data_IF_971031415797
#
_entry.id   IF_971031415797
#
_cell.length_a   1.000
_cell.length_b   1.000
_cell.length_c   1.000
_cell.angle_alpha   90.00
_cell.angle_beta   90.00
_cell.angle_gamma   90.00
#
_symmetry.space_group_name_H-M   'P 1'
#
loop_
_entity.id
_entity.type
_entity.pdbx_description
1 polymer ?
#
# COMPACT_ATOMS: atom_id res chain seq x y z
N UNK A 1 -15.32 -22.05 -2.44
CA UNK A 1 -14.71 -20.25 -1.70
C UNK A 1 -15.62 -19.37 -2.62
N UNK A 2 -16.31 -18.60 -2.03
CA UNK A 2 -16.95 -17.18 -2.07
C UNK A 2 -15.48 -16.00 -2.29
N UNK A 3 -16.08 -15.67 -3.42
CA UNK A 3 -15.11 -14.31 -4.07
C UNK A 3 -16.47 -13.12 -4.28
N UNK A 4 -15.81 -11.65 -4.42
CA UNK A 4 -16.51 -10.76 -4.75
C UNK A 4 -15.75 -10.01 -6.26
N UNK A 5 -16.02 -9.79 -7.04
CA UNK A 5 -15.22 -8.09 -8.16
C UNK A 5 -15.05 -7.29 -7.30
N UNK A 6 -13.84 -6.74 -7.86
CA UNK A 6 -13.23 -5.37 -6.97
C UNK A 6 -14.27 -4.30 -7.65
N UNK A 7 -14.17 -3.47 -6.88
CA UNK A 7 -15.13 -2.20 -7.17
C UNK A 7 -15.38 -1.46 -8.58
N UNK A 8 -13.65 -1.51 -9.77
CA UNK A 8 -13.25 -0.98 -9.98
C UNK A 8 -13.65 -2.24 -11.50
N UNK A 9 -13.74 -2.71 -11.76
CA UNK A 9 -14.50 -4.09 -12.51
C UNK A 9 -15.54 -3.83 -13.25
N UNK A 10 -14.84 -3.86 -14.69
CA UNK A 10 -15.77 -3.69 -16.00
C UNK A 10 -15.94 -4.63 -16.72
N UNK A 11 -16.92 -4.86 -16.91
CA UNK A 11 -17.34 -6.06 -17.81
C UNK A 11 -18.11 -5.52 -19.33
N UNK A 12 -17.21 -5.53 -20.39
CA UNK A 12 -17.37 -5.45 -21.80
C UNK A 12 -17.89 -6.54 -22.48
N UNK A 13 -18.55 -6.23 -23.59
CA UNK A 13 -18.74 -7.27 -24.96
C UNK A 13 -19.77 -8.04 -24.22
N UNK A 14 -20.64 -7.76 -24.01
CA UNK A 14 -21.40 -9.20 -23.49
C UNK A 14 -21.16 -10.18 -22.56
N UNK A 15 -19.71 -9.38 -21.65
CA UNK A 15 -19.68 -9.89 -20.80
C UNK A 15 -18.03 -10.75 -20.89
N UNK A 16 -17.64 -10.94 -22.33
CA UNK A 16 -16.69 -11.63 -22.83
C UNK A 16 -15.28 -10.94 -22.45
N UNK A 17 -15.33 -9.56 -21.76
CA UNK A 17 -14.18 -9.14 -21.32
C UNK A 17 -14.79 -8.23 -19.99
N UNK A 18 -13.43 -9.10 -19.49
CA UNK A 18 -13.09 -7.89 -18.13
C UNK A 18 -11.71 -7.48 -17.84
N UNK A 19 -12.01 -6.17 -17.16
CA UNK A 19 -10.95 -5.27 -16.98
C UNK A 19 -10.99 -5.11 -15.51
N UNK A 20 -10.20 -5.62 -14.77
CA UNK A 20 -9.99 -5.51 -13.34
C UNK A 20 -8.83 -5.79 -12.85
N UNK A 21 -8.39 -5.57 -11.40
CA UNK A 21 -7.09 -5.46 -10.70
C UNK A 21 -6.05 -4.87 -10.67
N UNK A 22 -5.40 -4.65 -9.72
CA UNK A 22 -4.00 -4.02 -9.89
C UNK A 22 -3.18 -4.70 -9.31
N UNK A 23 -1.59 -4.44 -10.67
CA UNK A 23 -2.15 -3.01 -11.68
C UNK A 23 -3.33 -3.54 -12.72
N UNK A 24 -4.20 -2.99 -13.66
CA UNK A 24 -5.26 -2.83 -14.11
C UNK A 24 -4.70 -4.00 -15.01
N UNK A 25 -5.33 -5.36 -15.31
CA UNK A 25 -5.56 -6.12 -16.09
C UNK A 25 -6.73 -6.33 -17.14
N UNK A 26 -7.17 -6.54 -18.27
CA UNK A 26 -7.57 -7.66 -19.16
C UNK A 26 -7.88 -9.11 -19.30
N UNK A 27 -8.87 -9.04 -19.06
CA UNK A 27 -9.18 -10.79 -18.94
C UNK A 27 -10.23 -11.33 -20.07
N UNK A 28 -10.17 -12.21 -21.31
CA UNK A 28 -10.76 -12.70 -22.08
C UNK A 28 -11.16 -14.10 -21.83
N UNK A 29 -12.38 -13.92 -21.58
CA UNK A 29 -13.58 -14.53 -20.97
C UNK A 29 -13.59 -15.74 -22.07
N UNK A 30 -13.78 -17.07 -22.23
CA UNK A 30 -14.97 -17.91 -22.84
C UNK A 30 -16.27 -17.95 -22.20
N UNK A 31 -17.07 -18.68 -22.64
CA UNK A 31 -18.89 -19.13 -21.99
C UNK A 31 -18.66 -19.28 -20.82
N UNK A 32 -17.71 -20.32 -20.35
CA UNK A 32 -17.27 -21.04 -19.05
C UNK A 32 -16.65 -19.92 -18.07
N UNK A 33 -15.61 -19.28 -18.80
CA UNK A 33 -15.49 -18.00 -17.52
C UNK A 33 -16.25 -16.99 -17.66
N UNK A 34 -17.10 -16.63 -18.47
CA UNK A 34 -18.28 -15.63 -18.17
C UNK A 34 -18.92 -15.83 -17.00
N UNK A 35 -19.36 -17.17 -17.08
CA UNK A 35 -20.61 -17.55 -16.31
C UNK A 35 -20.12 -17.69 -14.79
N UNK A 36 -18.42 -18.28 -14.87
CA UNK A 36 -17.79 -18.15 -13.54
C UNK A 36 -17.66 -16.47 -13.06
N UNK A 37 -17.14 -15.44 -13.86
CA UNK A 37 -17.47 -14.45 -12.89
C UNK A 37 -18.88 -13.62 -12.88
N UNK A 38 -19.72 -14.41 -14.00
CA UNK A 38 -21.45 -13.70 -12.80
C UNK A 38 -21.49 -14.44 -12.07
N UNK A 39 -20.98 -15.72 -11.80
CA UNK A 39 -20.97 -16.67 -10.36
C UNK A 39 -20.59 -15.83 -9.08
N UNK A 40 -19.65 -15.45 -9.45
CA UNK A 40 -18.51 -14.29 -8.25
C UNK A 40 -19.20 -13.13 -8.44
N UNK A 41 -19.97 -12.72 -9.20
CA UNK A 41 -20.38 -11.36 -9.45
C UNK A 41 -21.97 -11.42 -8.53
N UNK A 42 -22.46 -12.71 -8.24
CA UNK A 42 -23.64 -13.09 -7.68
C UNK A 42 -23.07 -13.24 -5.97
N UNK A 43 -22.24 -13.89 -5.91
CA UNK A 43 -21.28 -14.54 -4.48
C UNK A 43 -21.70 -15.75 -4.13
N UNK A 44 -22.28 -16.40 -5.31
CA UNK A 44 -22.02 -17.95 -5.84
C UNK A 44 -20.76 -18.77 -5.33
N UNK A 45 -21.14 -19.76 -4.71
CA UNK A 45 -19.93 -20.99 -4.50
C UNK A 45 -19.51 -21.89 -6.00
N UNK A 46 -18.22 -21.61 -6.63
CA UNK A 46 -17.79 -21.79 -7.66
C UNK A 46 -17.29 -23.46 -7.43
N UNK A 47 -17.51 -24.19 -8.03
CA UNK A 47 -16.50 -26.02 -8.15
C UNK A 47 -15.36 -25.63 -8.63
N UNK A 48 -14.35 -26.48 -8.35
CA UNK A 48 -13.16 -26.77 -8.39
C UNK A 48 -12.59 -26.76 -9.95
N UNK A 49 -13.13 -26.78 -10.84
CA UNK A 49 -13.24 -26.39 -12.23
C UNK A 49 -13.00 -24.73 -12.47
N UNK A 50 -13.58 -24.02 -11.30
CA UNK A 50 -13.13 -22.75 -12.00
C UNK A 50 -11.47 -22.03 -10.89
N UNK A 51 -10.83 -23.13 -10.42
CA UNK A 51 -10.37 -22.80 -9.05
C UNK A 51 -9.20 -21.64 -10.04
N UNK A 52 -8.78 -22.32 -11.27
CA UNK A 52 -7.58 -21.47 -12.27
C UNK A 52 -7.67 -19.76 -12.44
N UNK A 53 -8.87 -20.02 -12.88
CA UNK A 53 -9.57 -18.45 -13.10
C UNK A 53 -9.69 -17.58 -11.77
N UNK A 54 -10.67 -18.56 -10.57
CA UNK A 54 -10.69 -17.75 -8.92
C UNK A 54 -8.99 -17.62 -8.88
N UNK A 55 -8.01 -18.08 -9.11
CA UNK A 55 -6.99 -17.92 -8.76
C UNK A 55 -5.96 -16.89 -8.66
N UNK A 56 -6.39 -16.66 -10.08
CA UNK A 56 -5.97 -15.66 -10.92
C UNK A 56 -6.32 -14.33 -11.10
N UNK A 57 -7.54 -14.53 -10.56
CA UNK A 57 -8.91 -13.06 -9.74
C UNK A 57 -8.03 -12.51 -8.64
N UNK A 58 -7.71 -13.49 -8.02
CA UNK A 58 -7.37 -13.07 -6.51
C UNK A 58 -5.91 -12.71 -7.13
N UNK A 59 -5.06 -13.34 -7.37
CA UNK A 59 -3.98 -12.90 -7.97
C UNK A 59 -3.58 -11.44 -8.56
N UNK A 60 -4.31 -11.25 -9.31
CA UNK A 60 -4.56 -9.82 -9.79
C UNK A 60 -4.97 -8.69 -8.98
N UNK A 61 -5.97 -9.03 -7.56
CA UNK A 61 -7.00 -8.50 -7.27
C UNK A 61 -8.29 -7.83 -8.30
N UNK A 62 -8.28 -8.72 -9.17
CA UNK A 62 -9.61 -8.39 -9.73
C UNK A 62 -11.15 -8.69 -8.83
N UNK A 63 -10.52 -9.87 -7.85
CA UNK A 63 -11.48 -10.09 -7.29
C UNK A 63 -11.03 -10.37 -5.75
N UNK A 64 -12.38 -9.88 -4.57
CA UNK A 64 -11.47 -10.17 -3.59
C UNK A 64 -12.05 -11.56 -2.69
N UNK A 65 -11.39 -12.67 -1.12
CA UNK A 65 -12.26 -13.50 -0.91
C UNK A 65 -13.22 -13.04 -0.18
N UNK A 66 -14.40 -14.17 -0.12
CA UNK A 66 -15.24 -13.82 1.03
C UNK A 66 -15.31 -14.93 1.59
N UNK A 67 -13.77 -15.36 2.97
CA UNK A 67 -13.43 -16.35 3.51
C UNK A 67 -14.90 -16.69 4.43
N UNK A 68 -15.59 -17.51 5.16
CA UNK A 68 -16.01 -18.01 6.04
C UNK A 68 -15.87 -18.24 7.23
N UNK A 69 -14.58 -18.37 7.53
CA UNK A 69 -13.50 -18.29 8.58
C UNK A 69 -14.00 -19.59 9.05
N UNK A 70 -13.28 -20.01 10.60
CA UNK A 70 -13.41 -21.23 11.34
C UNK A 70 -12.11 -22.16 11.65
N UNK A 71 -11.54 -21.97 10.42
CA UNK A 71 -10.09 -23.07 10.59
C UNK A 71 -9.13 -22.35 12.07
N UNK A 72 -8.89 -21.14 11.98
CA UNK A 72 -8.22 -20.48 13.15
C UNK A 72 -8.90 -19.83 13.88
N UNK A 73 -8.72 -19.70 15.29
CA UNK A 73 -9.17 -18.51 16.44
C UNK A 73 -8.13 -17.81 16.86
N UNK A 74 -8.43 -17.50 18.00
CA UNK A 74 -7.95 -16.51 18.88
C UNK A 74 -6.48 -17.24 19.59
N UNK A 75 -7.10 -18.48 19.38
CA UNK A 75 -6.16 -19.34 20.26
C UNK A 75 -4.58 -19.57 19.48
N UNK A 76 -4.48 -19.79 18.26
CA UNK A 76 -4.13 -20.03 17.70
C UNK A 76 -2.93 -18.54 17.11
N UNK A 77 -2.88 -17.68 17.89
CA UNK A 77 -2.41 -16.41 17.26
C UNK A 77 -1.27 -16.18 18.52
N UNK A 78 -0.25 -15.48 18.66
CA UNK A 78 0.96 -15.48 19.80
C UNK A 78 0.99 -13.86 19.26
N UNK A 79 0.55 -12.82 20.18
CA UNK A 79 1.06 -11.48 19.34
C UNK A 79 2.29 -10.80 20.23
N UNK A 80 2.98 -10.42 19.54
CA UNK A 80 3.93 -10.24 19.41
C UNK A 80 4.30 -8.20 19.53
N UNK A 81 4.81 -7.48 20.77
CA UNK A 81 5.06 -6.02 20.95
C UNK A 81 6.57 -5.64 21.02
N UNK A 82 6.53 -5.23 19.98
CA UNK A 82 8.10 -4.33 20.42
C UNK A 82 7.77 -3.40 20.87
N UNK A 83 8.47 -2.83 22.04
CA UNK A 83 8.35 -1.87 23.15
C UNK A 83 9.36 -0.80 23.41
N UNK A 84 9.70 0.44 22.92
CA UNK A 84 10.90 1.22 23.28
C UNK A 84 10.45 2.47 24.08
N UNK A 85 10.89 2.54 25.13
CA UNK A 85 10.30 3.84 26.00
C UNK A 85 8.64 4.33 26.02
N UNK A 86 7.95 3.51 25.65
CA UNK A 86 6.57 3.47 25.93
C UNK A 86 6.14 2.81 26.82
N UNK A 87 4.57 3.03 27.19
CA UNK A 87 3.79 2.04 28.30
C UNK A 87 2.90 1.18 26.79
N UNK A 88 2.82 -0.08 26.99
CA UNK A 88 1.75 -1.30 25.98
C UNK A 88 0.76 -0.89 26.92
N UNK A 89 0.57 -0.46 28.05
CA UNK A 89 -0.61 -0.92 28.61
C UNK A 89 -1.71 -0.95 27.97
N UNK A 90 -2.50 0.34 27.25
CA UNK A 90 -3.34 0.59 26.26
C UNK A 90 -3.39 -0.32 25.09
N UNK A 91 -2.34 -1.00 24.53
CA UNK A 91 -2.44 -2.03 23.71
C UNK A 91 -2.88 -3.34 23.99
N UNK A 92 -2.34 -3.63 25.42
CA UNK A 92 -2.41 -4.83 26.40
C UNK A 92 -3.62 -5.03 26.53
N UNK A 93 -4.31 -3.72 26.55
CA UNK A 93 -5.88 -4.31 26.98
C UNK A 93 -6.44 -4.01 26.33
N UNK A 94 -6.30 -3.81 24.94
CA UNK A 94 -7.37 -3.89 23.71
C UNK A 94 -7.37 -5.16 22.17
N UNK A 95 -6.13 -5.92 23.20
CA UNK A 95 -5.70 -7.24 22.47
C UNK A 95 -6.94 -8.24 22.17
N UNK A 96 -8.18 -8.30 23.39
CA UNK A 96 -8.61 -9.51 23.56
C UNK A 96 -8.01 -11.09 23.71
N UNK A 97 -8.66 -11.92 23.71
CA UNK A 97 -8.34 -13.29 23.91
C UNK A 97 -7.68 -13.61 22.55
N UNK A 98 -6.01 -14.30 23.04
CA UNK A 98 -4.99 -14.68 22.39
C UNK A 98 -4.74 -15.87 23.40
N UNK A 99 -3.59 -16.56 22.39
CA UNK A 99 -2.77 -17.72 22.97
C UNK A 99 -1.99 -17.21 24.01
N UNK A 100 -0.99 -16.52 23.29
CA UNK A 100 0.24 -15.80 24.11
C UNK A 100 0.67 -14.61 23.53
N UNK A 101 1.18 -13.44 24.92
CA UNK A 101 1.45 -12.24 23.87
C UNK A 101 3.20 -12.46 24.80
N UNK A 102 3.74 -11.59 23.53
CA UNK A 102 5.45 -11.36 24.08
C UNK A 102 5.62 -10.13 23.74
N UNK A 103 5.65 -9.35 24.57
CA UNK A 103 6.31 -7.81 24.62
C UNK A 103 8.10 -7.89 24.78
N UNK A 104 8.62 -7.29 23.87
CA UNK A 104 9.79 -7.08 23.84
C UNK A 104 10.44 -5.97 23.94
N UNK A 105 11.00 -5.46 24.88
CA UNK A 105 11.55 -4.22 25.75
C UNK A 105 13.34 -3.84 24.81
N UNK A 106 12.69 -2.94 23.71
CA UNK A 106 14.25 -3.06 22.95
C UNK A 106 15.00 -1.78 23.72
N UNK A 107 14.90 -2.27 24.58
CA UNK A 107 16.40 -1.21 25.49
C UNK A 107 15.87 -0.26 25.89
N UNK A 108 14.59 -0.32 26.49
CA UNK A 108 14.14 1.33 27.06
C UNK A 108 14.88 1.36 28.31
N UNK A 109 14.89 3.00 28.89
CA UNK A 109 15.59 3.36 29.65
C UNK A 109 15.05 3.16 30.98
N UNK A 110 13.84 2.47 31.15
CA UNK A 110 12.84 2.08 32.20
C UNK A 110 12.79 1.08 31.49
N UNK A 111 12.83 -0.25 32.52
CA UNK A 111 12.35 -1.69 32.04
C UNK A 111 10.69 -1.61 31.90
N UNK A 112 10.35 -2.14 30.69
CA UNK A 112 8.87 -2.27 30.13
C UNK A 112 8.07 -3.32 31.35
N UNK A 113 7.37 -2.61 32.10
CA UNK A 113 6.30 -4.31 32.69
C UNK A 113 4.87 -4.21 31.95
N UNK A 114 5.01 -5.49 31.91
CA UNK A 114 3.82 -6.02 31.06
C UNK A 114 2.92 -7.00 31.75
N UNK A 115 1.97 -6.71 32.58
CA UNK A 115 1.49 -7.71 33.24
C UNK A 115 0.60 -8.89 32.53
N UNK A 116 0.62 -9.94 32.49
CA UNK A 116 0.11 -11.13 31.86
C UNK A 116 0.82 -11.52 30.38
N UNK A 117 2.04 -10.66 29.99
CA UNK A 117 2.65 -10.76 29.06
C UNK A 117 4.46 -11.28 29.10
N UNK A 118 4.83 -12.32 28.35
CA UNK A 118 6.54 -12.76 28.66
C UNK A 118 7.19 -11.42 28.16
N UNK A 119 7.61 -11.03 29.11
CA UNK A 119 8.83 -9.79 28.64
C UNK A 119 10.42 -10.17 27.82
N UNK A 120 10.52 -9.73 27.27
CA UNK A 120 11.81 -10.11 26.72
C UNK A 120 12.53 -9.02 26.63
N UNK A 121 14.13 -9.00 27.11
CA UNK A 121 14.34 -7.39 27.13
C UNK A 121 16.09 -7.47 26.24
N UNK A 122 16.25 -6.92 26.19
CA UNK A 122 17.49 -6.42 25.04
C UNK A 122 18.53 -4.99 25.92
N UNK A 123 19.24 -5.47 26.06
CA UNK A 123 20.58 -4.81 27.01
C UNK A 123 20.64 -3.36 26.57
N UNK A 124 20.43 -3.23 25.25
CA UNK A 124 20.57 -2.09 24.15
C UNK A 124 19.55 -2.24 22.93
N UNK A 125 19.37 -1.00 22.44
CA UNK A 125 18.16 -1.04 21.34
C UNK A 125 18.83 -1.67 19.97
N UNK A 126 18.23 -2.43 19.46
CA UNK A 126 18.68 -3.30 18.21
C UNK A 126 17.46 -2.82 16.79
N UNK A 127 16.41 -1.92 17.27
CA UNK A 127 15.71 -1.32 16.29
C UNK A 127 14.31 -2.59 16.34
N UNK A 128 13.53 -1.86 15.14
CA UNK A 128 12.19 -3.12 15.42
C UNK A 128 12.47 -4.19 14.51
N UNK A 129 13.00 -4.65 13.76
CA UNK A 129 13.11 -5.47 13.09
C UNK A 129 13.91 -6.50 14.00
N UNK A 130 15.10 -6.51 14.88
CA UNK A 130 15.60 -7.43 15.90
C UNK A 130 14.71 -7.67 16.81
N UNK A 131 13.64 -6.66 17.34
CA UNK A 131 12.50 -6.71 18.13
C UNK A 131 11.58 -8.03 17.86
N UNK A 132 11.01 -7.65 16.78
CA UNK A 132 9.88 -8.66 16.19
C UNK A 132 10.34 -9.75 15.94
N UNK A 133 11.69 -10.15 15.21
CA UNK A 133 12.45 -11.28 15.42
C UNK A 133 12.45 -12.12 16.39
N UNK A 134 13.41 -11.42 17.95
CA UNK A 134 13.61 -12.10 19.01
C UNK A 134 12.14 -12.50 19.55
N UNK A 135 11.05 -11.67 19.47
CA UNK A 135 9.52 -12.06 19.71
C UNK A 135 8.68 -13.09 19.60
N UNK A 136 9.07 -13.28 17.93
CA UNK A 136 8.09 -14.41 16.94
C UNK A 136 9.39 -15.70 17.74
N UNK A 137 10.84 -15.46 18.22
CA UNK A 137 11.69 -16.71 18.59
C UNK A 137 11.12 -17.79 19.21
N UNK A 138 10.85 -18.90 19.12
CA UNK A 138 10.46 -19.98 20.13
C UNK A 138 8.45 -19.94 20.27
N UNK A 139 8.23 -19.14 19.35
CA UNK A 139 6.84 -19.36 18.99
C UNK A 139 6.00 -20.45 18.29
N UNK A 140 5.03 -20.75 18.93
CA UNK A 140 4.54 -22.54 18.55
C UNK A 140 3.20 -22.48 17.46
N UNK A 141 2.46 -21.02 17.77
CA UNK A 141 1.28 -21.09 17.32
C UNK A 141 1.46 -20.69 15.73
N UNK A 142 0.55 -21.16 15.01
CA UNK A 142 0.61 -21.32 13.60
C UNK A 142 0.37 -19.57 12.89
N UNK A 143 -0.19 -18.69 13.58
CA UNK A 143 -0.60 -17.28 13.20
C UNK A 143 0.41 -16.61 14.38
N UNK A 144 1.32 -15.30 13.73
CA UNK A 144 1.96 -13.95 14.67
C UNK A 144 1.12 -13.08 14.70
N UNK A 145 0.45 -12.62 15.21
CA UNK A 145 0.26 -10.83 15.69
C UNK A 145 1.26 -10.18 15.90
N UNK A 146 1.70 -9.22 14.80
CA UNK A 146 2.53 -7.64 15.23
C UNK A 146 1.71 -6.70 15.66
N UNK A 147 1.98 -5.91 16.42
CA UNK A 147 1.18 -4.72 16.91
C UNK A 147 2.23 -3.43 17.88
N UNK A 148 2.97 -2.61 17.34
CA UNK A 148 3.41 -1.81 17.98
C UNK A 148 2.59 -1.20 18.83
N UNK A 149 3.49 -0.53 19.97
CA UNK A 149 3.06 -0.61 21.64
C UNK A 149 2.43 0.77 21.58
N UNK A 150 1.70 1.72 20.73
CA UNK A 150 1.36 2.37 20.24
C UNK A 150 0.06 2.90 19.50
N UNK A 151 -0.20 1.27 19.25
CA UNK A 151 -0.91 0.71 18.67
C UNK A 151 -2.57 0.08 19.77
N UNK A 152 -3.80 0.63 19.26
CA UNK A 152 -4.79 0.12 20.09
C UNK A 152 -5.82 -0.67 19.01
N UNK A 153 -5.94 -1.66 18.85
CA UNK A 153 -6.54 -2.71 18.54
C UNK A 153 -8.18 -2.39 18.73
N UNK A 154 -9.27 -2.36 18.15
CA UNK A 154 -10.67 -2.32 18.14
C UNK A 154 -11.29 -3.51 18.76
N UNK A 155 -11.58 -3.88 19.12
CA UNK A 155 -12.93 -5.23 19.42
C UNK A 155 -13.33 -6.08 18.40
N UNK A 156 -12.84 -7.18 18.77
CA UNK A 156 -12.88 -8.41 17.57
C UNK A 156 -11.87 -8.10 16.22
N UNK A 157 -10.98 -7.31 16.23
CA UNK A 157 -10.12 -6.84 15.27
C UNK A 157 -9.47 -8.03 14.71
N UNK A 158 -9.28 -9.25 14.87
CA UNK A 158 -8.60 -10.32 14.93
C UNK A 158 -9.30 -11.34 13.91
N UNK A 159 -10.86 -11.10 13.79
CA UNK A 159 -12.20 -12.06 13.63
C UNK A 159 -11.75 -12.02 11.90
N UNK A 160 -11.90 -10.65 11.08
CA UNK A 160 -11.87 -10.29 9.62
C UNK A 160 -10.28 -10.86 9.49
N UNK A 161 -9.34 -10.46 10.06
CA UNK A 161 -7.72 -11.41 9.50
C UNK A 161 -7.85 -12.61 9.42
N UNK A 162 -8.28 -13.26 10.23
CA UNK A 162 -8.39 -14.76 10.69
C UNK A 162 -9.05 -15.72 9.60
N UNK A 163 -9.91 -15.40 9.19
CA UNK A 163 -10.70 -15.86 7.93
C UNK A 163 -9.88 -15.85 6.88
N UNK A 164 -9.22 -14.83 6.35
CA UNK A 164 -8.05 -14.89 5.29
C UNK A 164 -7.08 -16.34 5.20
N UNK A 165 -6.69 -16.75 6.53
CA UNK A 165 -5.93 -17.77 6.97
C UNK A 165 -6.64 -18.84 6.17
N UNK A 166 -8.12 -19.15 6.09
CA UNK A 166 -8.52 -20.59 5.19
C UNK A 166 -7.85 -20.76 4.09
N UNK A 167 -7.61 -19.59 3.28
CA UNK A 167 -6.64 -20.04 2.05
C UNK A 167 -5.33 -19.95 2.66
N UNK A 168 -4.58 -21.41 2.19
CA UNK A 168 -3.11 -22.17 3.07
C UNK A 168 -2.38 -20.70 1.95
N UNK A 169 -2.42 -20.07 1.02
CA UNK A 169 -1.11 -19.56 -0.20
C UNK A 169 -1.24 -17.88 0.87
N UNK A 170 -2.37 -17.30 2.24
CA UNK A 170 -2.54 -16.15 2.16
C UNK A 170 -1.05 -16.22 3.58
N UNK A 171 -0.17 -15.30 2.99
CA UNK A 171 1.09 -15.26 4.33
C UNK A 171 0.64 -14.01 4.96
N UNK A 172 0.05 -13.05 5.18
CA UNK A 172 -0.04 -12.09 5.62
C UNK A 172 -1.68 -11.07 5.40
N UNK A 173 -2.49 -10.67 6.51
CA UNK A 173 -3.29 -9.84 6.59
C UNK A 173 -3.17 -8.66 7.42
N UNK A 174 -3.41 -7.76 6.68
CA UNK A 174 -3.48 -6.50 7.28
C UNK A 174 -4.64 -5.87 7.99
N UNK A 175 -4.98 -4.92 8.52
CA UNK A 175 -5.72 -4.17 9.19
C UNK A 175 -5.84 -2.89 8.35
N UNK A 176 -6.82 -1.73 8.72
CA UNK A 176 -6.57 -0.82 8.66
C UNK A 176 -6.62 -0.15 9.67
N UNK A 177 -5.01 0.57 9.79
CA UNK A 177 -4.56 1.63 10.66
C UNK A 177 -5.29 2.93 10.40
N UNK A 178 -5.30 3.40 11.51
CA UNK A 178 -6.05 4.57 11.42
C UNK A 178 -6.01 5.81 12.49
N UNK A 179 -5.65 7.22 12.36
CA UNK A 179 -4.92 8.14 13.63
C UNK A 179 -5.57 8.61 14.59
N UNK A 180 -5.93 7.82 15.68
CA UNK A 180 -6.50 7.84 16.72
C UNK A 180 -6.89 9.78 17.21
N UNK A 181 -8.55 10.05 17.75
CA UNK A 181 -8.74 10.92 17.69
C UNK A 181 -7.87 11.68 19.42
N UNK A 182 -7.29 12.91 18.55
CA UNK A 182 -7.12 13.53 20.21
C UNK A 182 -7.67 15.18 20.32
N UNK A 183 -7.59 15.76 21.23
CA UNK A 183 -8.66 16.80 21.22
C UNK A 183 -7.89 17.90 20.58
N UNK A 184 -9.17 18.49 19.56
CA UNK A 184 -9.18 19.35 18.80
C UNK A 184 -8.22 20.53 18.83
N UNK A 185 -8.42 21.50 19.65
CA UNK A 185 -7.26 22.47 20.27
C UNK A 185 -5.68 22.19 20.56
N UNK A 186 -4.95 21.10 20.67
CA UNK A 186 -3.78 21.11 21.09
C UNK A 186 -3.31 20.47 19.42
N UNK A 187 -2.18 20.41 19.44
CA UNK A 187 -1.52 20.22 18.53
C UNK A 187 -1.19 18.80 18.38
N UNK A 188 -1.55 17.90 19.10
CA UNK A 188 -1.85 16.44 19.00
C UNK A 188 -3.05 15.73 17.79
N UNK A 189 -4.21 17.02 18.02
CA UNK A 189 -5.06 17.05 17.34
C UNK A 189 -5.40 17.30 15.81
N UNK A 190 -4.25 18.71 16.19
CA UNK A 190 -4.27 19.39 14.47
C UNK A 190 -3.45 17.68 13.73
N UNK A 191 -2.22 17.72 13.88
CA UNK A 191 -1.65 16.25 13.51
C UNK A 191 -2.59 14.83 13.51
N UNK A 192 -3.29 14.81 14.30
CA UNK A 192 -4.87 13.68 14.27
C UNK A 192 -5.38 13.98 13.03
N UNK A 193 -5.94 15.06 13.17
CA UNK A 193 -6.95 15.44 12.01
C UNK A 193 -6.32 15.23 10.39
N UNK A 194 -5.10 16.07 10.63
CA UNK A 194 -4.26 15.73 9.37
C UNK A 194 -3.81 14.27 8.88
N UNK A 195 -3.67 13.88 9.76
CA UNK A 195 -3.03 12.10 9.60
C UNK A 195 -4.68 11.04 9.38
N UNK A 196 -5.72 11.25 9.58
CA UNK A 196 -7.41 11.60 9.29
C UNK A 196 -7.43 10.82 7.76
N UNK A 197 -6.53 12.10 7.09
CA UNK A 197 -6.33 12.10 5.51
C UNK A 197 -5.38 11.60 5.10
N UNK A 198 -4.14 11.59 5.25
CA UNK A 198 -3.02 11.49 4.92
C UNK A 198 -1.98 10.66 5.55
N UNK A 199 -2.27 9.82 6.69
CA UNK A 199 -1.51 9.09 7.27
C UNK A 199 -0.75 7.67 5.90
N UNK A 200 0.63 7.59 6.61
CA UNK A 200 0.44 6.65 5.50
C UNK A 200 1.07 5.45 5.94
N UNK A 201 -0.21 4.88 7.78
CA UNK A 201 -0.07 3.78 7.96
C UNK A 201 -2.01 3.59 7.72
N UNK A 202 -2.70 4.48 7.14
CA UNK A 202 -4.18 4.11 6.46
C UNK A 202 -3.88 4.21 4.88
N UNK A 203 -4.21 2.47 5.05
CA UNK A 203 -4.47 2.25 3.23
C UNK A 203 -5.62 2.56 2.57
N UNK A 204 -6.32 3.18 3.42
CA UNK A 204 -7.99 3.27 3.14
C UNK A 204 -9.08 2.25 3.24
N UNK A 205 -10.31 2.68 2.71
CA UNK A 205 -11.40 1.88 3.32
C UNK A 205 -11.58 0.74 2.17
N UNK A 206 -10.64 0.88 1.30
CA UNK A 206 -10.96 -0.48 0.29
C UNK A 206 -10.16 -1.36 0.50
N UNK A 207 -10.73 -3.12 0.97
CA UNK A 207 -10.32 -3.85 0.31
C UNK A 207 -9.15 -4.16 -0.54
N UNK A 208 -8.10 -4.77 -0.57
CA UNK A 208 -7.20 -5.35 -1.26
C UNK A 208 -6.09 -6.32 -1.94
N UNK A 209 -5.58 -6.83 -2.40
CA UNK A 209 -4.09 -7.67 -2.80
C UNK A 209 -3.00 -6.55 -2.14
N UNK A 210 -2.09 -6.82 -1.41
CA UNK A 210 -1.12 -5.92 -1.03
C UNK A 210 0.46 -6.56 -2.13
N UNK A 211 1.05 -5.82 -2.64
CA UNK A 211 2.10 -6.16 -3.85
C UNK A 211 2.56 -5.07 -4.15
N UNK A 212 3.92 -5.12 -4.56
CA UNK A 212 4.42 -4.09 -5.15
C UNK A 212 4.22 -3.36 -6.57
N UNK A 213 3.75 -2.28 -6.71
CA UNK A 213 2.93 -1.39 -7.83
C UNK A 213 1.53 -2.00 -8.09
N UNK A 214 1.17 -2.16 -7.30
CA UNK A 214 -0.84 -2.18 -6.89
C UNK A 214 -0.94 -1.05 -6.20
N UNK A 215 -2.59 -0.80 -5.76
CA UNK A 215 -3.44 0.00 -5.19
C UNK A 215 -2.67 -0.21 -3.60
N UNK A 216 -2.34 -1.19 -3.25
CA UNK A 216 -2.03 -1.20 -2.21
C UNK A 216 -0.69 -1.98 -2.05
N UNK A 217 0.54 -0.96 -2.04
CA UNK A 217 2.01 -1.52 -2.45
C UNK A 217 3.10 -1.93 -1.35
N UNK A 218 2.55 -1.59 0.29
CA UNK A 218 2.93 -2.15 1.28
C UNK A 218 2.20 -2.10 2.47
N UNK A 219 2.23 -3.17 3.68
CA UNK A 219 1.32 -3.07 4.96
C UNK A 219 2.30 -2.60 5.64
N UNK A 220 2.01 -1.66 6.77
CA UNK A 220 2.46 -1.19 7.89
C UNK A 220 2.63 -1.99 8.80
N UNK A 221 4.40 -2.73 9.55
CA UNK A 221 3.68 -3.48 11.08
C UNK A 221 3.32 -2.66 11.96
N UNK A 222 3.08 -2.04 12.07
CA UNK A 222 2.12 -1.58 12.95
C UNK A 222 0.61 -2.46 13.38
N UNK A 223 0.29 -2.92 12.63
CA UNK A 223 -0.68 -3.91 13.15
C UNK A 223 -0.70 -4.93 11.94
N UNK A 224 0.20 -6.54 12.04
CA UNK A 224 -0.37 -7.33 10.99
C UNK A 224 -0.35 -8.83 11.60
N UNK A 225 -1.11 -9.75 11.06
CA UNK A 225 -1.21 -10.91 11.32
C UNK A 225 -0.57 -12.10 10.36
N UNK A 226 0.36 -12.45 10.84
CA UNK A 226 1.23 -13.55 9.38
C UNK A 226 1.53 -14.69 10.06
N UNK A 227 1.19 -15.36 8.87
CA UNK A 227 1.43 -17.64 8.79
C UNK A 227 3.32 -17.73 9.22
N UNK A 228 3.20 -17.92 10.35
CA UNK A 228 4.43 -18.19 10.95
C UNK A 228 5.62 -19.05 10.11
N UNK A 229 4.93 -19.96 9.07
CA UNK A 229 5.81 -20.82 8.13
C UNK A 229 5.92 -19.94 7.28
N UNK A 230 5.40 -19.20 6.63
CA UNK A 230 5.89 -17.72 5.50
C UNK A 230 6.42 -17.17 6.29
N UNK A 231 6.67 -16.74 7.33
CA UNK A 231 7.39 -15.81 8.00
C UNK A 231 8.80 -16.47 7.83
N UNK A 232 9.11 -17.85 8.16
CA UNK A 232 10.10 -18.46 8.60
C UNK A 232 10.90 -18.85 7.12
N UNK A 233 10.02 -18.85 6.07
CA UNK A 233 10.09 -19.36 4.58
C UNK A 233 11.08 -18.17 4.16
N UNK A 234 10.87 -16.75 4.70
CA UNK A 234 11.62 -15.82 3.94
C UNK A 234 12.86 -15.33 4.93
N UNK A 235 12.85 -15.86 6.08
CA UNK A 235 13.97 -15.37 7.17
C UNK A 235 13.20 -14.69 8.18
N UNK A 236 12.14 -14.00 8.02
CA UNK A 236 11.90 -13.18 8.99
C UNK A 236 11.85 -12.03 8.91
N UNK A 237 11.93 -10.88 9.48
CA UNK A 237 12.54 -9.40 9.80
C UNK A 237 14.00 -9.15 9.32
N UNK A 238 14.02 -8.12 8.14
CA UNK A 238 15.78 -8.32 8.66
C UNK A 238 16.20 -7.00 9.42
N UNK A 239 16.96 -7.55 10.62
CA UNK A 239 17.35 -6.53 11.66
C UNK A 239 18.66 -5.45 10.71
N UNK A 240 18.83 -5.79 9.10
CA UNK A 240 19.88 -4.02 9.48
C UNK A 240 18.80 -3.71 8.48
N UNK A 241 17.63 -3.47 8.93
CA UNK A 241 16.60 -1.99 8.23
C UNK A 241 16.46 -1.93 9.77
N UNK A 242 16.51 -0.44 9.77
CA UNK A 242 15.93 0.48 10.58
C UNK A 242 14.70 0.81 10.67
N UNK A 243 14.14 0.71 9.37
CA UNK A 243 12.80 1.46 8.22
C UNK A 243 12.76 0.80 7.23
N UNK A 244 11.76 0.40 7.18
CA UNK A 244 11.01 0.24 5.58
C UNK A 244 10.99 -1.49 5.97
N UNK A 245 11.55 -2.31 6.95
CA UNK A 245 11.15 -3.94 7.14
C UNK A 245 10.14 -4.32 6.93
N UNK A 246 9.26 -3.84 7.18
CA UNK A 246 7.71 -3.99 7.01
C UNK A 246 7.23 -4.68 5.40
N UNK A 247 7.57 -3.18 4.67
CA UNK A 247 8.06 -3.09 3.65
C UNK A 247 8.55 -4.70 2.73
N UNK A 248 10.29 -4.40 3.47
CA UNK A 248 10.76 -5.43 2.75
C UNK A 248 10.23 -6.84 3.24
N UNK A 249 9.79 -6.73 4.19
CA UNK A 249 8.58 -8.59 4.48
C UNK A 249 8.02 -9.04 3.65
N UNK A 250 7.45 -7.64 3.36
CA UNK A 250 5.26 -8.18 2.37
C UNK A 250 5.94 -8.14 1.13
N UNK A 251 7.36 -7.67 0.50
CA UNK A 251 7.65 -7.89 -0.76
C UNK A 251 8.55 -9.42 -1.09
N UNK A 252 9.15 -9.29 0.08
CA UNK A 252 9.83 -10.72 -0.09
C UNK A 252 8.78 -11.84 -0.04
N UNK A 253 7.90 -11.81 0.79
CA UNK A 253 6.67 -12.66 0.83
C UNK A 253 5.58 -12.77 -0.37
N UNK A 254 5.62 -12.05 -1.07
CA UNK A 254 4.84 -11.60 -2.51
C UNK A 254 5.70 -12.41 -3.43
N UNK A 255 7.01 -12.21 -3.47
CA UNK A 255 8.31 -12.79 -4.71
C UNK A 255 8.52 -14.58 -4.08
N UNK A 256 8.36 -15.12 -3.15
CA UNK A 256 8.06 -16.05 -2.53
C UNK A 256 6.80 -17.11 -2.84
N UNK A 257 6.22 -16.24 -3.84
CA UNK A 257 4.54 -16.45 -4.26
C UNK A 257 3.24 -16.45 -3.30
N UNK A 258 3.64 -16.37 -2.04
CA UNK A 258 2.47 -15.78 -1.14
C UNK A 258 1.77 -14.85 -1.26
N UNK A 259 0.43 -14.79 -1.05
CA UNK A 259 -0.63 -14.10 -1.00
C UNK A 259 -1.02 -12.95 0.30
N UNK A 260 -0.41 -11.72 0.05
CA UNK A 260 -0.89 -10.51 1.41
C UNK A 260 -1.94 -9.98 1.13
N UNK A 261 -2.69 -9.55 1.85
CA UNK A 261 -4.57 -9.36 1.98
C UNK A 261 -4.08 -7.89 2.90
N UNK A 262 -5.30 -6.95 2.39
CA UNK A 262 -5.46 -5.92 2.91
C UNK A 262 -7.34 -5.75 3.47
N UNK A 263 -7.28 -6.02 4.80
CA UNK A 263 -8.21 -5.79 5.10
C UNK A 263 -8.96 -4.88 6.46
N UNK A 264 -9.94 -4.05 5.46
CA UNK A 264 -10.31 -2.70 5.81
C UNK A 264 -11.30 -2.55 7.29
N UNK A 265 -12.10 -3.79 7.57
CA UNK A 265 -13.35 -3.60 8.62
C UNK A 265 -12.57 -4.13 9.84
N UNK A 266 -11.14 -5.05 9.81
CA UNK A 266 -10.44 -5.28 11.03
C UNK A 266 -9.88 -3.82 11.42
N UNK A 267 -10.17 -2.94 12.35
CA UNK A 267 -9.50 -1.96 12.69
C UNK A 267 -8.77 -1.69 13.33
N UNK A 268 -7.40 -0.65 13.49
CA UNK A 268 -6.42 -0.50 14.91
C UNK A 268 -6.20 1.11 14.59
N UNK A 269 -6.45 1.53 16.07
CA UNK A 269 -6.46 2.90 16.40
C UNK A 269 -4.60 3.09 16.82
N UNK A 270 -3.53 4.13 15.98
CA UNK A 270 -2.56 4.29 16.28
C UNK A 270 -2.31 5.91 16.68
N UNK A 271 -1.52 5.92 17.89
CA UNK A 271 -1.59 7.42 18.52
C UNK A 271 -0.94 8.36 17.84
N UNK A 272 -0.93 9.69 17.66
CA UNK A 272 -0.43 10.13 16.75
C UNK A 272 0.58 11.20 17.40
N UNK A 273 1.36 11.54 16.88
CA UNK A 273 2.77 11.77 17.93
C UNK A 273 2.21 13.47 17.96
N UNK A 274 2.89 13.47 19.07
CA UNK A 274 2.55 14.38 20.13
C UNK A 274 2.94 16.10 19.98
N UNK A 275 4.22 15.90 18.88
CA UNK A 275 4.69 17.33 18.49
C UNK A 275 5.02 17.22 16.89
N UNK A 276 5.35 18.44 16.67
CA UNK A 276 5.40 19.07 14.75
C UNK A 276 7.10 18.09 14.63
N UNK A 277 8.10 18.18 15.46
CA UNK A 277 9.15 17.76 15.27
C UNK A 277 9.14 16.40 15.78
N UNK A 278 8.42 15.49 16.37
CA UNK A 278 8.26 14.24 16.63
C UNK A 278 7.29 13.51 15.18
N UNK A 279 6.34 14.25 14.75
CA UNK A 279 5.72 14.33 13.62
C UNK A 279 6.86 14.12 12.36
N UNK A 280 7.52 15.21 12.42
CA UNK A 280 8.93 15.25 10.80
C UNK A 280 9.68 14.16 11.28
N UNK A 281 10.09 14.24 12.01
CA UNK A 281 11.23 13.14 12.40
C UNK A 281 10.44 11.64 11.72
N UNK A 282 9.26 11.33 12.49
CA UNK A 282 8.75 9.94 11.65
C UNK A 282 8.71 10.36 10.38
N UNK A 283 8.23 10.60 9.53
CA UNK A 283 8.05 11.04 7.80
C UNK A 283 9.96 11.49 7.23
N UNK A 284 10.69 11.86 8.24
CA UNK A 284 12.14 11.83 7.90
C UNK A 284 12.56 10.26 7.91
N UNK A 285 12.18 9.77 8.55
CA UNK A 285 12.51 8.32 9.19
C UNK A 285 12.22 7.53 7.92
N UNK A 286 10.65 7.48 7.36
CA UNK A 286 10.07 6.42 6.43
C UNK A 286 10.58 7.20 4.93
N UNK A 287 10.94 7.94 4.76
CA UNK A 287 11.76 8.40 3.42
C UNK A 287 13.11 7.81 3.31
N UNK A 288 13.95 7.85 4.88
CA UNK A 288 14.85 7.23 4.72
C UNK A 288 15.42 5.99 4.02
N UNK A 289 14.03 5.07 4.35
CA UNK A 289 14.24 3.77 3.89
C UNK A 289 14.45 3.58 2.63
N UNK A 290 14.10 4.26 1.76
CA UNK A 290 14.05 4.14 0.43
C UNK A 290 14.99 3.98 -0.48
N UNK A 291 16.37 4.36 0.00
CA UNK A 291 17.64 4.09 -0.70
C UNK A 291 18.12 2.22 -0.31
N UNK A 292 17.62 2.01 1.28
CA UNK A 292 17.70 0.64 0.92
C UNK A 292 16.40 -0.33 0.86
N UNK A 293 15.82 0.04 0.37
CA UNK A 293 14.59 -0.84 -0.31
C UNK A 293 15.24 -0.30 -1.73
N UNK A 294 15.49 0.13 -2.36
CA UNK A 294 15.95 0.13 -4.22
C UNK A 294 17.05 -0.87 -4.57
N UNK A 295 17.79 -0.69 -3.15
CA UNK A 295 18.86 -1.72 -3.45
C UNK A 295 18.48 -3.19 -3.33
N UNK A 296 17.31 -3.19 -2.31
CA UNK A 296 17.01 -5.21 -2.33
C UNK A 296 15.82 -4.94 -3.39
N UNK A 297 14.66 -4.10 -4.00
CA UNK A 297 14.02 -4.16 -4.74
C UNK A 297 13.90 -3.00 -5.80
N UNK A 298 14.95 -3.69 -7.04
CA UNK A 298 15.77 -2.40 -7.83
C UNK A 298 13.92 -2.04 -8.62
N UNK A 299 14.40 -0.30 -8.52
CA UNK A 299 12.69 0.18 -9.05
C UNK A 299 11.41 0.17 -8.44
N UNK A 300 11.26 -0.38 -7.45
CA UNK A 300 9.80 -0.69 -6.66
C UNK A 300 9.27 0.90 -6.10
N UNK A 301 11.09 1.38 -5.39
CA UNK A 301 10.63 3.16 -5.15
C UNK A 301 10.64 4.14 -5.99
N UNK A 302 10.80 4.06 -7.11
CA UNK A 302 11.05 5.20 -7.78
C UNK A 302 9.75 5.77 -7.78
N UNK A 303 10.11 7.69 -8.16
CA UNK A 303 9.21 8.02 -7.21
C UNK A 303 8.03 8.53 -8.33
N UNK A 304 8.54 8.23 -10.18
CA UNK A 304 7.58 8.21 -10.89
C UNK A 304 7.47 7.14 -11.88
N UNK A 305 6.67 6.45 -11.97
CA UNK A 305 7.03 5.50 -13.05
C UNK A 305 5.95 5.87 -14.13
N UNK A 306 5.94 5.69 -15.36
CA UNK A 306 5.31 6.20 -16.39
C UNK A 306 5.52 5.49 -17.68
N UNK A 307 5.15 6.33 -19.05
CA UNK A 307 5.57 5.84 -20.12
C UNK A 307 6.27 7.20 -20.68
N UNK A 308 6.96 6.87 -21.94
CA UNK A 308 7.84 7.83 -22.32
C UNK A 308 6.59 8.88 -22.76
N UNK A 309 5.51 8.54 -23.70
CA UNK A 309 4.39 9.45 -24.02
C UNK A 309 3.74 10.07 -23.26
N UNK A 310 3.69 9.83 -22.21
CA UNK A 310 3.23 10.82 -20.80
C UNK A 310 3.79 11.95 -20.07
N UNK A 311 5.35 11.14 -20.07
CA UNK A 311 6.32 11.92 -19.75
C UNK A 311 6.30 13.34 -20.50
N UNK A 312 6.74 12.51 -21.87
CA UNK A 312 7.13 13.88 -23.02
C UNK A 312 6.00 14.67 -23.19
N UNK A 313 4.24 14.51 -22.99
CA UNK A 313 3.46 15.28 -23.07
C UNK A 313 3.39 15.83 -21.83
N UNK A 314 4.00 15.50 -20.03
CA UNK A 314 3.73 16.61 -19.48
C UNK A 314 4.89 17.46 -19.45
N UNK A 315 5.86 17.02 -20.09
CA UNK A 315 7.23 18.02 -20.37
C UNK A 315 6.72 19.05 -21.33
N UNK A 316 6.41 18.59 -22.58
CA UNK A 316 5.10 19.82 -23.13
C UNK A 316 4.88 20.43 -22.51
N UNK A 317 3.63 20.32 -22.33
CA UNK A 317 2.84 21.35 -21.06
C UNK A 317 3.69 21.90 -20.25
N UNK A 318 4.75 21.44 -19.92
CA UNK A 318 5.47 22.81 -18.54
C UNK A 318 6.22 23.25 -19.80
N UNK A 319 6.75 23.64 -20.87
CA UNK A 319 7.28 24.07 -21.71
C UNK A 319 6.23 25.09 -22.62
N UNK A 320 4.55 24.94 -21.75
CA UNK A 320 3.98 26.08 -22.42
C UNK A 320 2.97 25.32 -23.68
N UNK A 321 3.23 24.22 -24.00
CA UNK A 321 2.69 23.25 -25.11
C UNK A 321 1.52 22.46 -24.83
N UNK A 322 0.66 22.58 -24.16
CA UNK A 322 -0.35 21.41 -23.25
C UNK A 322 -1.11 21.44 -24.46
N UNK A 323 -1.72 21.65 -25.29
CA UNK A 323 -2.48 21.29 -26.43
C UNK A 323 -1.64 19.81 -27.20
N UNK A 324 -0.38 20.11 -27.90
CA UNK A 324 0.51 19.13 -28.01
C UNK A 324 1.13 17.78 -26.91
N UNK A 325 1.11 18.77 -25.94
CA UNK A 325 1.53 17.45 -24.92
C UNK A 325 -0.20 16.86 -24.70
N UNK A 326 -1.07 17.21 -24.62
CA UNK A 326 -2.27 16.20 -24.13
C UNK A 326 -2.35 15.08 -25.44
N UNK A 327 -1.96 15.91 -26.63
CA UNK A 327 -1.87 14.98 -28.26
C UNK A 327 -0.44 14.06 -28.05
N UNK A 328 0.41 13.89 -27.41
CA UNK A 328 1.58 13.02 -27.07
C UNK A 328 1.36 12.14 -26.03
N UNK A 329 0.37 12.71 -24.99
CA UNK A 329 -0.03 11.85 -23.71
C UNK A 329 -0.56 10.49 -23.91
N UNK A 330 -2.21 10.79 -25.10
CA UNK A 330 -2.98 10.49 -25.44
C UNK A 330 -2.38 9.16 -26.66
N UNK A 331 -1.68 9.65 -26.93
CA UNK A 331 -1.02 8.55 -28.50
C UNK A 331 -0.86 7.09 -27.73
N UNK A 332 -0.37 7.02 -26.79
CA UNK A 332 -0.65 5.54 -26.40
C UNK A 332 -2.21 4.93 -26.56
N UNK A 333 -3.03 5.25 -26.64
CA UNK A 333 -4.60 5.30 -26.81
C UNK A 333 -4.94 3.97 -28.38
N UNK A 334 -3.78 4.53 -29.23
CA UNK A 334 -3.86 4.16 -30.61
C UNK A 334 -3.11 2.07 -30.31
N UNK A 335 -1.90 2.02 -29.63
CA UNK A 335 -1.28 1.03 -28.99
C UNK A 335 -2.30 0.41 -28.26
N UNK A 336 -3.07 0.80 -27.23
CA UNK A 336 -3.81 -0.15 -26.14
C UNK A 336 -5.25 -0.42 -27.28
N UNK A 337 -5.58 0.24 -28.33
CA UNK A 337 -6.82 -0.26 -29.36
C UNK A 337 -6.49 -1.10 -29.77
N UNK A 338 -5.16 -1.48 -30.27
CA UNK A 338 -4.60 -2.51 -31.06
C UNK A 338 -4.55 -3.50 -30.10
N UNK A 339 -4.26 -3.33 -28.93
CA UNK A 339 -3.93 -4.95 -27.76
C UNK A 339 -5.06 -5.62 -27.37
N UNK A 340 -6.09 -4.89 -27.31
CA UNK A 340 -7.76 -4.76 -26.76
C UNK A 340 -8.07 -5.74 -27.90
N UNK A 341 -9.32 -6.64 -27.65
CA UNK A 341 -10.01 -7.48 -28.75
C UNK A 341 -11.04 -6.58 -29.17
N UNK A 342 -11.49 -6.98 -30.56
CA UNK A 342 -12.73 -5.97 -31.08
C UNK A 342 -13.90 -6.40 -30.92
N UNK A 343 -13.67 -5.32 -29.81
CA UNK A 343 -15.39 -5.74 -28.76
C UNK A 343 -15.70 -4.23 -28.61
N UNK A 344 -17.49 -3.89 -28.51
CA UNK A 344 -17.24 -3.19 -28.41
C UNK A 344 -17.41 -1.33 -27.51
N UNK A 345 -17.24 -0.76 -28.04
CA UNK A 345 -16.90 0.49 -27.09
C UNK A 345 -15.04 0.36 -26.68
N UNK A 346 -14.59 -0.35 -27.53
CA UNK A 346 -13.03 -0.44 -27.48
C UNK A 346 -12.19 0.90 -27.75
N UNK A 347 -12.54 1.72 -28.61
CA UNK A 347 -12.10 2.65 -28.62
C UNK A 347 -12.29 3.80 -27.55
N UNK A 348 -12.99 4.19 -27.15
CA UNK A 348 -13.77 4.59 -25.56
C UNK A 348 -12.51 4.04 -24.32
N UNK A 349 -12.91 2.99 -24.19
CA UNK A 349 -12.13 2.62 -23.40
C UNK A 349 -10.14 2.53 -23.75
N UNK A 350 -9.89 2.51 -24.97
CA UNK A 350 -8.60 2.89 -25.32
C UNK A 350 -8.30 4.12 -25.22
N UNK A 351 -8.98 5.29 -25.38
CA UNK A 351 -8.79 6.39 -24.95
C UNK A 351 -8.74 6.64 -23.72
N UNK A 352 -9.85 5.85 -22.34
CA UNK A 352 -9.93 6.25 -21.55
C UNK A 352 -8.70 5.93 -20.61
N UNK A 353 -8.29 4.66 -20.88
CA UNK A 353 -7.06 4.08 -20.50
C UNK A 353 -5.93 5.09 -20.46
N UNK A 354 -5.76 5.52 -21.53
CA UNK A 354 -4.64 6.65 -22.00
C UNK A 354 -4.77 7.84 -20.93
N UNK A 355 -5.89 8.61 -21.49
CA UNK A 355 -6.84 9.54 -20.13
C UNK A 355 -5.62 9.18 -18.83
N UNK A 356 -6.37 8.33 -18.34
CA UNK A 356 -5.98 7.62 -16.84
C UNK A 356 -4.75 7.39 -16.81
N UNK A 357 -3.45 6.98 -17.69
CA UNK A 357 -2.38 6.81 -17.83
C UNK A 357 -1.70 8.69 -17.61
N UNK A 358 -1.81 9.12 -18.75
CA UNK A 358 -1.58 10.55 -18.92
C UNK A 358 -2.12 11.37 -17.33
N UNK A 359 -2.92 11.20 -16.38
CA UNK A 359 -3.26 11.69 -15.60
C UNK A 359 -2.63 11.36 -14.25
N UNK A 360 -2.45 10.08 -14.05
CA UNK A 360 -1.86 9.33 -13.25
C UNK A 360 -0.16 9.45 -13.24
N UNK A 361 0.11 9.74 -14.28
CA UNK A 361 1.91 10.13 -14.35
C UNK A 361 1.93 11.72 -14.47
N UNK A 362 1.05 12.92 -14.05
CA UNK A 362 0.85 14.05 -13.82
C UNK A 362 0.63 14.27 -12.25
N UNK A 363 -0.08 13.37 -11.67
CA UNK A 363 -0.27 13.29 -9.99
C UNK A 363 0.93 12.68 -9.59
N UNK A 364 2.04 11.53 -10.29
CA UNK A 364 3.20 11.19 -9.62
C UNK A 364 4.24 12.54 -9.71
N UNK A 365 4.55 13.05 -10.89
CA UNK A 365 5.58 14.30 -11.26
C UNK A 365 5.02 14.76 -10.19
N UNK A 366 3.76 15.46 -9.82
CA UNK A 366 3.51 16.70 -9.24
C UNK A 366 3.80 16.37 -7.98
N UNK A 367 3.00 15.24 -7.01
CA UNK A 367 3.78 14.81 -5.70
C UNK A 367 5.62 14.51 -5.96
N UNK A 368 5.89 14.27 -6.86
CA UNK A 368 7.02 14.12 -7.28
C UNK A 368 8.39 15.81 -6.76
N UNK A 369 7.98 16.37 -7.44
CA UNK A 369 7.86 17.74 -7.46
C UNK A 369 8.05 18.32 -6.29
N UNK A 370 7.06 18.03 -5.21
CA UNK A 370 7.02 18.73 -4.07
C UNK A 370 7.87 17.94 -3.18
N UNK A 371 7.53 16.56 -3.14
CA UNK A 371 7.43 15.83 -1.77
C UNK A 371 9.33 15.12 -1.82
N UNK A 372 9.97 14.78 -3.25
CA UNK A 372 11.24 14.20 -3.24
C UNK A 372 12.35 15.36 -4.08
N UNK A 373 11.88 16.00 -4.76
CA UNK A 373 12.77 16.52 -5.72
C UNK A 373 12.81 18.47 -5.07
N UNK A 374 11.87 18.81 -3.98
CA UNK A 374 12.05 20.32 -3.87
C UNK A 374 13.53 20.84 -3.38
N UNK A 375 14.46 19.54 -3.21
CA UNK A 375 15.80 20.22 -2.91
C UNK A 375 16.51 20.55 -3.94
N UNK A 376 15.85 20.32 -5.47
CA UNK A 376 16.51 20.55 -6.72
C UNK A 376 15.24 21.60 -7.27
N UNK A 377 14.22 21.57 -6.78
CA UNK A 377 13.32 22.29 -7.53
C UNK A 377 13.03 23.04 -7.32
N UNK A 378 12.89 23.90 -5.87
CA UNK A 378 13.45 25.17 -5.00
C UNK A 378 14.44 26.48 -5.27
N UNK A 379 15.61 26.01 -5.90
CA UNK A 379 16.08 26.73 -6.81
C UNK A 379 16.49 26.94 -7.91
N UNK A 380 15.42 26.28 -8.58
CA UNK A 380 15.12 26.09 -9.94
C UNK A 380 13.79 27.01 -10.36
N UNK A 381 13.24 27.26 -9.46
CA UNK A 381 11.64 28.17 -8.99
C UNK A 381 12.58 29.68 -9.01
N UNK A 382 13.78 29.38 -8.46
CA UNK A 382 14.34 31.01 -7.46
C UNK A 382 14.94 31.59 -9.09
N UNK A 383 16.19 30.60 -9.89
CA UNK A 383 17.00 31.32 -10.75
C UNK A 383 16.40 31.39 -12.06
N UNK A 384 15.59 29.73 -12.12
CA UNK A 384 14.93 30.24 -13.20
C UNK A 384 13.29 30.43 -13.70
N UNK A 385 12.74 31.91 -14.25
CA UNK A 385 11.60 32.09 -14.26
C UNK A 385 10.73 31.34 -15.10
N UNK A 386 10.93 30.40 -16.23
CA UNK A 386 10.46 29.53 -17.02
C UNK A 386 9.71 28.90 -16.46
N UNK A 387 10.33 28.37 -15.24
CA UNK A 387 10.14 26.38 -14.15
C UNK A 387 9.14 27.34 -12.97
N UNK A 388 9.17 28.83 -13.04
CA UNK A 388 8.34 28.84 -11.85
C UNK A 388 6.97 28.98 -11.91
N UNK A 389 6.54 28.89 -12.81
CA UNK A 389 4.37 28.68 -13.07
C UNK A 389 4.07 27.39 -13.27
N UNK A 390 5.02 26.35 -13.94
CA UNK A 390 5.02 24.95 -13.85
C UNK A 390 4.99 24.34 -12.78
N UNK A 391 6.52 24.71 -11.80
CA UNK A 391 6.86 24.21 -10.32
C UNK A 391 5.79 24.27 -9.30
N UNK A 392 5.64 25.79 -9.26
CA UNK A 392 4.31 26.04 -8.48
C UNK A 392 3.04 25.59 -8.46
N UNK A 393 2.63 25.24 -9.87
CA UNK A 393 1.67 24.43 -10.10
C UNK A 393 1.29 23.21 -9.53
N UNK A 394 2.87 22.48 -10.40
CA UNK A 394 3.15 21.03 -9.51
C UNK A 394 2.81 20.51 -7.95
N UNK A 395 3.52 21.99 -6.74
CA UNK A 395 3.09 22.00 -5.88
C UNK A 395 2.11 22.09 -5.49
N UNK A 396 1.33 23.05 -5.77
CA UNK A 396 0.25 23.62 -5.14
C UNK A 396 -1.32 22.99 -5.47
N UNK A 397 -1.39 22.76 -6.83
CA UNK A 397 -2.49 21.86 -7.33
C UNK A 397 -2.72 20.72 -6.64
N UNK A 398 -2.06 19.96 -6.69
CA UNK A 398 -2.36 18.48 -5.53
C UNK A 398 -2.44 18.94 -4.68
N UNK A 399 -2.30 19.74 -3.83
CA UNK A 399 -2.70 20.22 -2.05
C UNK A 399 -4.01 20.80 -2.00
N UNK A 400 -4.04 21.56 -3.13
CA UNK A 400 -5.53 22.38 -3.23
C UNK A 400 -6.59 20.86 -3.55
N UNK A 401 -6.27 20.04 -3.97
CA UNK A 401 -7.12 19.46 -4.28
C UNK A 401 -7.54 18.35 -3.57
N UNK A 402 -6.12 17.85 -2.83
CA UNK A 402 -6.44 16.85 -1.70
C UNK A 402 -6.83 17.69 -0.12
N UNK A 403 -6.62 18.45 -0.30
CA UNK A 403 -7.59 19.45 0.83
C UNK A 403 -9.05 19.82 0.68
N UNK A 404 -9.36 19.92 -0.42
CA UNK A 404 -11.18 20.19 -0.83
C UNK A 404 -11.59 18.64 -0.65
N UNK A 405 -10.76 17.84 -1.17
CA UNK A 405 -11.38 16.02 -0.61
C UNK A 405 -11.60 16.02 0.63
N UNK A 406 -10.53 16.70 1.72
CA UNK A 406 -11.09 16.84 3.02
C UNK A 406 -12.03 17.23 3.61
N UNK A 407 -12.56 18.65 2.95
CA UNK A 407 -13.54 19.10 3.70
C UNK A 407 -15.28 18.06 3.26
N UNK A 408 -14.95 17.74 1.75
CA UNK A 408 -16.32 16.72 1.97
C UNK A 408 -16.29 15.73 3.11
N UNK A 409 -15.48 15.20 3.30
CA UNK A 409 -15.44 13.82 4.76
C UNK A 409 -15.84 14.55 5.92
N UNK A 410 -16.70 13.37 6.94
CA UNK A 410 -17.60 13.24 7.79
C UNK A 410 -16.19 14.20 8.84
N UNK A 411 -16.82 15.04 9.77
CA UNK A 411 -16.03 15.70 11.22
C UNK A 411 -15.94 14.17 11.64
N UNK A 412 -14.91 14.57 12.31
CA UNK A 412 -14.05 15.80 13.28
C UNK A 412 -12.74 15.99 11.93
N UNK A 413 -12.65 15.47 10.57
CA UNK A 413 -11.12 15.55 9.95
C UNK A 413 -11.05 16.51 9.57
N UNK A 414 -11.58 17.43 9.27
CA UNK A 414 -11.56 19.30 9.02
C UNK A 414 -10.66 19.83 9.86
N UNK A 415 -9.40 20.44 8.99
CA UNK A 415 -8.32 21.30 9.31
C UNK A 415 -8.39 22.54 8.24
N UNK A 416 -8.54 23.52 8.98
CA UNK A 416 -8.25 24.52 8.07
C UNK A 416 -7.07 24.78 6.94
N UNK A 417 -7.47 25.50 6.07
CA UNK A 417 -6.20 25.26 5.02
C UNK A 417 -5.33 25.98 5.45
N UNK A 418 -4.60 26.21 6.22
CA UNK A 418 -3.02 26.92 6.92
C UNK A 418 -2.55 26.20 7.83
N UNK A 419 -3.50 25.51 8.15
CA UNK A 419 -2.55 24.22 9.36
C UNK A 419 -2.83 23.09 8.45
N UNK A 420 -3.59 22.69 7.72
CA UNK A 420 -3.40 21.60 6.68
C UNK A 420 -2.00 22.26 5.47
N UNK A 421 -2.42 23.34 5.05
CA UNK A 421 -1.01 23.39 4.44
C UNK A 421 0.81 23.46 5.00
N UNK A 422 0.76 23.93 5.91
CA UNK A 422 1.54 23.89 7.16
C UNK A 422 1.96 22.12 7.25
N UNK A 423 1.40 21.87 7.57
CA UNK A 423 1.66 20.00 7.90
C UNK A 423 1.89 19.32 6.72
N UNK A 424 1.58 19.63 5.69
CA UNK A 424 1.41 18.79 3.95
C UNK A 424 3.09 19.43 3.63
N UNK A 425 3.21 20.34 4.52
CA UNK A 425 4.87 21.49 3.83
C UNK A 425 5.69 20.24 4.75
N UNK A 426 5.70 20.32 6.50
CA UNK A 426 6.53 19.62 7.29
C UNK A 426 6.66 18.16 6.24
N UNK A 427 5.61 17.32 6.25
CA UNK A 427 5.26 16.18 6.13
C UNK A 427 6.34 15.38 4.55
N UNK A 428 5.76 16.31 3.72
CA UNK A 428 6.84 16.37 1.90
C UNK A 428 8.51 16.65 2.61
N UNK A 429 8.47 17.71 3.29
CA UNK A 429 9.74 18.33 3.18
C UNK A 429 11.07 17.37 3.91
N UNK A 430 10.37 16.43 5.08
CA UNK A 430 10.97 15.64 5.98
C UNK A 430 10.80 14.40 5.43
N UNK A 431 10.24 13.89 4.34
CA UNK A 431 10.14 12.84 3.92
C UNK A 431 11.16 13.11 2.80
N UNK A 432 11.03 14.00 1.61
CA UNK A 432 11.81 14.26 0.69
C UNK A 432 13.30 14.14 0.91
N UNK A 433 12.97 14.96 2.34
CA UNK A 433 14.84 14.97 3.03
C UNK A 433 15.54 13.83 3.36
N UNK A 434 14.55 12.53 4.23
CA UNK A 434 14.54 11.72 4.75
C UNK A 434 15.28 10.56 3.32
N UNK A 435 14.52 11.03 1.97
CA UNK A 435 14.26 9.96 0.28
C UNK A 435 15.91 10.02 0.16
N UNK A 436 16.36 11.92 0.55
CA UNK A 436 18.09 12.03 0.04
C UNK A 436 19.01 11.34 0.79
N UNK A 437 18.78 11.52 2.30
CA UNK A 437 19.71 10.64 2.88
C UNK A 437 19.92 9.35 3.00
N UNK A 438 18.62 8.80 2.75
CA UNK A 438 18.69 7.34 1.96
C UNK A 438 19.04 6.97 0.93
N UNK A 439 19.22 7.93 0.57
CA UNK A 439 19.66 7.91 -1.58
C UNK A 439 21.49 7.55 -1.02
N UNK A 440 21.96 8.62 -0.31
CA UNK A 440 23.37 9.05 -0.22
C UNK A 440 23.58 7.70 0.64
N UNK A 441 22.96 7.25 1.34
CA UNK A 441 23.72 6.39 2.75
C UNK A 441 23.54 5.05 2.09
N UNK A 442 22.90 3.91 1.06
CA UNK A 442 22.95 3.55 0.25
C UNK A 442 23.26 3.42 -0.89
N UNK A 443 23.96 4.71 -1.33
CA UNK A 443 24.82 4.56 -2.42
C UNK A 443 23.80 4.38 -4.02
N UNK A 444 22.85 4.55 -3.58
CA UNK A 444 21.57 4.45 -4.86
C UNK A 444 20.95 5.93 -5.48
N UNK A 445 21.17 6.44 -6.63
CA UNK A 445 20.35 7.44 -6.99
C UNK A 445 18.70 6.97 -7.27
N UNK A 446 18.62 5.12 -7.85
CA UNK A 446 17.56 5.18 -8.34
C UNK A 446 15.88 5.60 -7.82
N UNK A 447 16.09 5.91 -6.46
CA UNK A 447 14.71 6.58 -5.62
C UNK A 447 14.64 8.03 -5.95
N UNK A 448 15.43 8.60 -6.76
CA UNK A 448 15.21 9.96 -7.12
C UNK A 448 15.40 10.20 -8.73
N UNK A 449 15.44 9.00 -9.23
CA UNK A 449 14.98 9.18 -10.92
C UNK A 449 13.95 8.46 -10.94
N UNK A 450 13.18 9.23 -12.13
CA UNK A 450 11.78 8.74 -12.76
C UNK A 450 12.43 7.47 -13.18
N UNK A 451 11.01 6.76 -13.46
CA UNK A 451 11.29 5.07 -14.51
C UNK A 451 10.55 4.96 -15.32
N UNK A 452 10.88 5.31 -16.65
CA UNK A 452 10.33 5.47 -17.65
C UNK A 452 10.14 4.11 -18.20
N UNK A 453 8.98 3.70 -18.92
CA UNK A 453 8.44 2.04 -19.10
C UNK A 453 7.87 2.03 -20.55
N UNK A 454 8.86 1.87 -20.95
CA UNK A 454 8.61 1.35 -22.50
C UNK A 454 7.09 0.87 -22.99
N UNK A 455 6.68 0.06 -22.40
CA UNK A 455 5.27 -0.31 -21.62
C UNK A 455 4.41 -0.32 -21.16
N UNK A 456 3.35 0.06 -20.96
CA UNK A 456 2.10 -0.21 -19.73
C UNK A 456 2.01 -1.63 -19.21
N UNK A 457 2.68 -1.22 -18.00
CA UNK A 457 2.29 -2.31 -17.27
C UNK A 457 1.71 -3.44 -17.25
N UNK A 458 0.12 -3.27 -17.86
CA UNK A 458 -1.01 -4.17 -18.53
C UNK A 458 -0.72 -5.19 -19.60
N UNK A 459 0.33 -4.30 -20.61
CA UNK A 459 0.79 -5.17 -21.74
C UNK A 459 1.72 -5.78 -21.60
N UNK A 460 2.31 -6.82 -20.25
CA UNK A 460 3.58 -7.26 -20.93
C UNK A 460 4.26 -8.50 -19.61
N UNK A 461 3.66 -8.75 -18.53
CA UNK A 461 3.94 -10.22 -17.77
C UNK A 461 2.63 -10.84 -18.37
N UNK A 462 2.53 -11.68 -19.25
CA UNK A 462 1.94 -13.11 -19.00
C UNK A 462 1.41 -13.80 -20.57
N UNK A 463 2.46 -14.44 -20.92
CA UNK A 463 2.14 -15.41 -22.40
C UNK A 463 0.69 -15.09 -22.89
N UNK A 464 0.07 -14.52 -24.15
CA UNK A 464 -0.65 -14.48 -24.54
C UNK A 464 -1.99 -15.11 -23.58
N UNK A 465 -2.69 -14.34 -22.68
CA UNK A 465 -3.61 -15.11 -22.07
C UNK A 465 -4.62 -15.66 -22.68
N UNK A 466 -4.88 -16.51 -23.34
CA UNK A 466 -6.02 -16.87 -24.24
C UNK A 466 -6.09 -18.34 -23.28
N UNK A 467 -6.97 -18.07 -22.00
CA UNK A 467 -7.66 -19.20 -21.55
C UNK A 467 -8.33 -19.90 -22.55
N UNK A 468 -7.50 -20.84 -23.06
CA UNK A 468 -8.21 -21.92 -23.93
C UNK A 468 -8.49 -22.99 -22.59
N UNK A 469 -10.03 -22.91 -21.94
CA UNK A 469 -9.80 -24.59 -21.41
C UNK A 469 -9.86 -25.46 -22.45
N UNK A 470 -8.80 -26.01 -22.24
CA UNK A 470 -8.11 -27.81 -22.89
C UNK A 470 -9.34 -28.58 -22.94
N UNK A 471 -9.37 -29.74 -23.70
CA UNK A 471 -10.93 -30.17 -24.19
C UNK A 471 -11.19 -30.95 -23.25
N UNK A 472 -10.77 -30.37 -21.57
CA UNK A 472 -11.75 -31.45 -20.34
C UNK A 472 -12.63 -31.15 -20.25
N UNK A 473 -13.77 -29.90 -20.75
CA UNK A 473 -14.85 -29.36 -20.38
C UNK A 473 -16.44 -30.10 -21.68
N UNK A 474 -16.33 -31.48 -21.81
CA UNK A 474 -17.01 -31.93 -22.59
C UNK A 474 -17.25 -33.37 -22.07
N UNK A 475 -17.82 -33.39 -21.01
CA UNK A 475 -19.18 -34.49 -21.00
C UNK A 475 -20.37 -34.07 -19.79
#
# INVERSE_FOLDING_TARGET
>A
MRLALDRTSRRLDGGRLLVAGSPLTAFRLGAAGGRAVDAVAASEDLGSAAQPLLDRLLDTGAAHPRPAGGRFGPQDVTVVIPVRDHDPGATLASLGPVAAVVVVDDGSVRPVVAPGARVVRHDRSRGPAAARTTGAAGVTTPLLAFVDADCVPTAGWLDPLLAHFDDERVALAAPRVVSQAADAATVTGVIARYEASRSPLDLGSEEGRIAPATRISYAPAAAVLVRRRALEEVGGFDASLQVGEDVDLVWRLVEAGWRARYEPRSVVGHRPRATVGGFARQRFGYGSSAGALERRHPGAVAPVVTGPAAAGGWALAAAGHPIAGALLGLAPAVTVRRALPDVEGRDALALRLAALGLLRAGEQLASAVSRIWWPVALPAVLGVRRLRRPVLAAALVPVVIDWWRTVGGPPPARLDPVRYLGLRLVDDAAYGAGVWVGAWRARTPGVLLPRITPRPRWAGQGRRATISCGPVCGR
#
